data_IF_295331979826
#
_entry.id   IF_295331979826
#
_cell.length_a   1.000
_cell.length_b   1.000
_cell.length_c   1.000
_cell.angle_alpha   90.00
_cell.angle_beta   90.00
_cell.angle_gamma   90.00
#
_symmetry.space_group_name_H-M   'P 1'
#
loop_
_entity.id
_entity.type
_entity.pdbx_description
1 polymer ?
#
# COMPACT_ATOMS: atom_id res chain seq x y z
N UNK A 1 -6.26 -8.61 -16.47
CA UNK A 1 -8.18 -8.44 -16.20
C UNK A 1 -8.13 -6.64 -15.42
N UNK A 2 -8.82 -6.58 -16.96
CA UNK A 2 -8.75 -4.85 -16.89
C UNK A 2 -10.42 -4.15 -15.88
N UNK A 3 -10.03 -3.83 -14.87
CA UNK A 3 -10.84 -3.23 -14.22
C UNK A 3 -11.40 -1.96 -13.96
N UNK A 4 -12.72 -1.67 -14.38
CA UNK A 4 -13.60 -0.75 -14.81
C UNK A 4 -13.50 0.43 -13.86
N UNK A 5 -13.24 0.16 -12.66
CA UNK A 5 -13.30 1.13 -11.62
C UNK A 5 -12.05 2.02 -11.57
N UNK A 6 -10.39 1.01 -11.87
CA UNK A 6 -8.94 1.61 -11.99
C UNK A 6 -9.66 2.61 -13.20
N UNK A 7 -10.12 2.17 -14.54
CA UNK A 7 -10.08 3.33 -15.70
C UNK A 7 -10.80 4.70 -15.48
N UNK A 8 -11.22 4.55 -14.79
CA UNK A 8 -12.59 5.67 -14.00
C UNK A 8 -12.11 6.54 -13.46
N UNK A 9 -11.08 5.71 -12.51
CA UNK A 9 -10.28 6.71 -11.44
C UNK A 9 -9.26 7.81 -12.12
N UNK A 10 -8.26 6.78 -13.30
CA UNK A 10 -7.74 7.71 -13.85
C UNK A 10 -8.09 8.28 -14.82
N UNK A 11 -9.03 8.32 -15.45
CA UNK A 11 -9.92 8.90 -16.74
C UNK A 11 -10.33 10.21 -15.72
N UNK A 12 -11.18 10.38 -14.63
CA UNK A 12 -11.95 11.16 -13.94
C UNK A 12 -10.73 12.18 -13.32
N UNK A 13 -9.84 11.99 -13.14
CA UNK A 13 -8.23 12.94 -12.66
C UNK A 13 -7.65 13.29 -13.41
N UNK A 14 -7.62 12.78 -14.57
CA UNK A 14 -6.10 12.84 -15.48
C UNK A 14 -5.29 14.33 -16.32
N UNK A 15 -4.56 14.56 -15.99
CA UNK A 15 -3.95 15.78 -16.47
C UNK A 15 -2.77 15.58 -17.65
N UNK A 16 -2.95 16.15 -18.26
CA UNK A 16 -2.32 15.52 -20.09
C UNK A 16 -0.63 15.93 -19.76
N UNK A 17 0.16 16.45 -18.77
CA UNK A 17 1.10 17.35 -18.55
C UNK A 17 2.30 15.86 -17.89
N UNK A 18 1.44 14.57 -17.51
CA UNK A 18 2.11 13.32 -16.78
C UNK A 18 1.76 11.64 -17.89
N UNK A 19 0.70 11.86 -18.83
CA UNK A 19 0.00 10.84 -19.21
C UNK A 19 0.93 9.54 -19.26
N UNK A 20 2.24 9.18 -19.68
CA UNK A 20 3.39 8.40 -20.06
C UNK A 20 4.01 7.89 -18.67
N UNK A 21 3.84 8.54 -17.54
CA UNK A 21 4.01 8.03 -16.35
C UNK A 21 2.83 7.46 -15.99
N UNK A 22 1.51 8.12 -15.98
CA UNK A 22 0.24 7.52 -15.15
C UNK A 22 -0.09 6.06 -16.01
N UNK A 23 0.55 6.24 -17.46
CA UNK A 23 -0.06 5.08 -18.07
C UNK A 23 1.24 3.54 -17.69
N UNK A 24 1.91 3.94 -17.61
CA UNK A 24 3.15 3.23 -17.20
C UNK A 24 2.73 2.21 -15.21
N UNK A 25 2.65 3.59 -14.59
CA UNK A 25 1.85 3.10 -13.33
C UNK A 25 0.58 2.40 -13.21
N UNK A 26 0.27 2.97 -14.38
CA UNK A 26 -1.82 1.88 -14.28
C UNK A 26 -1.74 0.65 -14.95
N UNK A 27 -0.48 0.29 -15.54
CA UNK A 27 -0.41 -1.23 -16.83
C UNK A 27 -0.02 -1.94 -15.37
N UNK A 28 1.21 -1.16 -14.65
CA UNK A 28 1.86 -1.83 -13.39
C UNK A 28 0.90 -2.24 -12.62
N UNK A 29 -0.05 -1.36 -12.05
CA UNK A 29 -1.10 -1.61 -11.05
C UNK A 29 -2.28 -2.51 -11.20
N UNK A 30 -2.48 -2.81 -12.77
CA UNK A 30 -3.09 -3.81 -13.30
C UNK A 30 -2.29 -5.18 -13.13
N UNK A 31 -1.21 -5.39 -13.33
CA UNK A 31 -0.48 -5.91 -13.31
C UNK A 31 -0.02 -6.92 -11.50
N UNK A 32 -0.29 -5.94 -10.08
CA UNK A 32 -0.23 -6.23 -9.53
C UNK A 32 -1.67 -6.74 -8.74
N UNK A 33 -2.70 -6.46 -9.70
CA UNK A 33 -3.79 -6.90 -9.17
C UNK A 33 -3.99 -8.21 -9.85
N UNK A 34 -2.95 -9.07 -10.24
CA UNK A 34 -2.78 -10.44 -11.02
C UNK A 34 -3.18 -11.36 -10.10
N UNK A 35 -3.72 -12.71 -10.52
CA UNK A 35 -4.40 -13.84 -9.73
C UNK A 35 -3.12 -14.52 -8.56
N UNK A 36 -1.52 -14.33 -9.55
CA UNK A 36 -0.16 -14.55 -8.25
C UNK A 36 -0.54 -13.66 -7.04
N UNK A 37 -0.76 -12.51 -7.24
CA UNK A 37 -0.95 -11.46 -6.04
C UNK A 37 -1.52 -12.05 -4.94
N UNK A 38 -3.04 -12.06 -5.27
CA UNK A 38 -3.84 -12.55 -4.75
C UNK A 38 -3.69 -13.39 -3.45
N UNK A 39 -3.51 -14.91 -4.34
CA UNK A 39 -2.59 -16.25 -3.98
C UNK A 39 -1.77 -15.93 -2.31
N UNK A 40 -0.50 -14.67 -3.16
CA UNK A 40 0.24 -14.98 -2.51
C UNK A 40 -0.41 -14.09 -0.72
N UNK A 41 -1.28 -13.26 -1.40
CA UNK A 41 -2.09 -12.45 -0.22
C UNK A 41 -2.69 -13.50 0.79
N UNK A 42 -3.13 -14.34 0.35
CA UNK A 42 -3.99 -15.30 0.91
C UNK A 42 -3.07 -16.04 1.47
N UNK A 43 -1.92 -16.73 1.29
CA UNK A 43 -1.06 -17.50 1.42
C UNK A 43 -0.58 -16.61 3.24
N UNK A 44 -0.18 -15.05 2.77
CA UNK A 44 0.46 -14.40 3.66
C UNK A 44 -0.68 -14.48 4.76
N UNK A 45 -2.20 -13.99 4.88
CA UNK A 45 -3.09 -13.89 5.99
C UNK A 45 -3.13 -15.29 6.69
N UNK A 46 -2.83 -16.88 6.29
CA UNK A 46 -2.86 -18.18 6.41
C UNK A 46 -1.63 -17.91 7.17
N UNK A 47 -0.43 -17.95 6.55
CA UNK A 47 0.65 -17.83 7.93
C UNK A 47 0.66 -17.32 8.92
N UNK A 48 -0.02 -15.86 8.86
CA UNK A 48 -0.04 -14.60 9.99
C UNK A 48 -0.79 -15.20 11.17
N UNK A 49 -2.12 -15.37 10.21
CA UNK A 49 -2.87 -16.38 11.50
C UNK A 49 -3.06 -17.26 12.12
N UNK A 50 -1.50 -17.93 12.54
CA UNK A 50 -0.90 -18.93 13.07
C UNK A 50 -0.54 -18.26 14.33
N UNK A 51 -0.18 -16.93 14.08
CA UNK A 51 0.59 -15.99 15.26
C UNK A 51 -0.04 -15.00 15.76
N UNK A 52 -1.41 -14.49 15.37
CA UNK A 52 -2.46 -13.46 15.43
C UNK A 52 -3.75 -13.61 15.57
N UNK A 53 -4.55 -13.33 15.66
CA UNK A 53 -6.23 -12.84 15.55
C UNK A 53 -6.02 -12.74 13.58
N UNK A 54 -7.36 -13.29 13.06
CA UNK A 54 -7.89 -13.16 11.73
C UNK A 54 -7.79 -11.62 11.64
N UNK A 55 -8.50 -11.05 12.09
CA UNK A 55 -8.20 -9.38 11.44
C UNK A 55 -7.05 -8.75 11.71
N UNK A 56 -6.37 -9.25 12.74
CA UNK A 56 -4.94 -8.22 12.88
C UNK A 56 -4.08 -9.12 12.00
N UNK A 57 -4.12 -10.00 11.75
CA UNK A 57 -3.20 -10.77 10.19
C UNK A 57 -3.66 -10.19 9.09
N UNK A 58 -4.92 -10.19 8.62
CA UNK A 58 -5.47 -9.44 7.59
C UNK A 58 -4.68 -7.68 7.06
N UNK A 59 -4.70 -6.86 8.66
CA UNK A 59 -4.21 -5.84 8.88
C UNK A 59 -2.66 -6.13 8.51
N UNK A 60 -2.13 -6.91 8.98
CA UNK A 60 -0.54 -7.03 8.65
C UNK A 60 -0.28 -7.56 7.08
N UNK A 61 -0.91 -8.48 6.89
CA UNK A 61 -0.59 -8.87 5.78
C UNK A 61 -0.52 -7.58 4.42
N UNK A 62 -2.01 -6.70 4.39
CA UNK A 62 -2.34 -6.05 3.86
C UNK A 62 -1.35 -4.48 3.46
N UNK A 63 -0.48 -4.32 5.04
CA UNK A 63 0.84 -3.48 5.10
C UNK A 63 1.65 -3.91 4.16
N UNK A 64 2.19 -5.22 4.61
CA UNK A 64 3.06 -5.94 3.95
C UNK A 64 3.33 -5.89 2.36
N UNK A 65 1.67 -6.00 1.94
CA UNK A 65 1.35 -6.12 -0.01
C UNK A 65 1.74 -4.99 0.03
N UNK A 66 1.12 -3.87 0.83
CA UNK A 66 0.85 -2.51 0.07
C UNK A 66 2.29 -1.70 0.10
N UNK A 67 3.54 -2.34 1.06
CA UNK A 67 4.83 -2.13 0.75
C UNK A 67 5.20 -2.28 -0.12
N UNK A 68 5.09 -3.92 -0.92
CA UNK A 68 5.80 -4.77 -2.32
C UNK A 68 5.20 -4.17 -2.88
N UNK A 69 3.81 -4.20 -3.25
CA UNK A 69 2.76 -3.08 -4.61
C UNK A 69 3.64 -2.24 -4.75
N UNK A 70 3.55 -1.06 -3.57
CA UNK A 70 4.22 -0.06 -3.87
C UNK A 70 5.58 0.16 -4.48
N UNK A 71 6.63 -0.85 -3.96
CA UNK A 71 7.91 -0.94 -4.55
C UNK A 71 7.79 -1.34 -6.09
N UNK A 72 7.16 -1.91 -6.22
CA UNK A 72 6.64 -2.60 -8.05
C UNK A 72 6.13 -1.50 -8.74
N UNK A 73 5.13 -1.06 -8.30
CA UNK A 73 5.08 0.24 -9.18
C UNK A 73 5.78 1.61 -9.30
N UNK A 74 6.09 2.06 -8.33
CA UNK A 74 6.87 2.96 -7.83
C UNK A 74 8.82 2.53 -8.28
N UNK A 75 9.22 1.80 -8.54
CA UNK A 75 10.17 1.39 -9.20
C UNK A 75 11.37 1.88 -9.40
N UNK A 76 10.60 2.72 -10.52
CA UNK A 76 11.71 3.85 -10.73
C UNK A 76 12.00 5.31 -10.01
N UNK A 77 11.33 5.40 -8.82
CA UNK A 77 11.39 6.26 -8.12
C UNK A 77 12.51 5.62 -6.60
N UNK A 78 13.56 6.08 -7.00
CA UNK A 78 14.84 5.38 -6.48
C UNK A 78 15.53 6.26 -5.45
N UNK A 79 14.73 7.24 -4.63
CA UNK A 79 15.37 8.58 -4.39
C UNK A 79 14.72 8.45 -3.29
N UNK A 80 16.00 8.62 -1.74
CA UNK A 80 15.40 8.51 -0.53
C UNK A 80 14.14 9.99 -0.36
N UNK A 81 13.68 9.94 0.65
CA UNK A 81 12.84 8.63 1.31
C UNK A 81 11.96 7.37 1.11
N UNK A 82 11.91 7.66 -0.22
CA UNK A 82 10.84 6.41 -0.82
C UNK A 82 10.99 5.20 -0.65
N UNK A 83 12.37 4.93 -1.02
CA UNK A 83 12.97 3.32 -0.77
C UNK A 83 12.71 3.11 0.34
N UNK A 84 13.20 3.90 1.31
CA UNK A 84 13.42 3.78 2.87
C UNK A 84 11.76 3.57 3.16
N UNK A 85 10.81 4.50 2.80
CA UNK A 85 9.21 4.13 3.56
C UNK A 85 9.05 2.92 3.27
N UNK A 86 9.25 2.41 1.59
CA UNK A 86 8.17 1.34 1.29
C UNK A 86 8.58 -0.40 1.63
N UNK A 87 10.47 -0.35 2.11
CA UNK A 87 11.28 -1.53 2.82
C UNK A 87 10.47 -1.58 4.50
N UNK A 88 10.31 -0.19 5.17
CA UNK A 88 10.31 -0.27 6.41
C UNK A 88 8.90 -0.30 6.64
N UNK A 89 7.87 -0.04 5.94
CA UNK A 89 6.09 -0.60 5.84
C UNK A 89 6.47 -2.06 5.93
N UNK A 90 7.08 -2.25 5.24
CA UNK A 90 7.44 -4.37 5.24
C UNK A 90 7.70 -4.75 6.82
N UNK A 91 8.47 -4.18 7.07
CA UNK A 91 9.08 -4.71 8.42
C UNK A 91 8.57 -4.04 9.55
N UNK A 92 8.17 -2.71 9.10
CA UNK A 92 6.75 -1.88 10.45
C UNK A 92 5.67 -3.19 10.49
N UNK A 93 5.10 -3.76 8.77
CA UNK A 93 3.97 -4.62 9.25
C UNK A 93 3.64 -5.91 10.00
N UNK A 94 5.24 -6.70 9.56
CA UNK A 94 5.76 -8.12 9.89
C UNK A 94 5.88 -7.87 11.61
N UNK A 95 6.39 -6.64 12.22
CA UNK A 95 6.57 -6.67 13.74
C UNK A 95 5.17 -6.50 14.14
N UNK A 96 4.44 -6.37 13.36
CA UNK A 96 2.85 -6.52 14.26
C UNK A 96 2.45 -8.12 14.76
N UNK A 97 3.05 -8.58 14.12
CA UNK A 97 3.13 -10.18 15.00
C UNK A 97 3.59 -10.08 16.35
N UNK A 98 4.54 -9.42 16.70
CA UNK A 98 5.11 -9.33 18.17
C UNK A 98 4.19 -8.14 18.76
N UNK A 99 3.79 -6.88 18.33
CA UNK A 99 3.03 -5.19 18.41
C UNK A 99 3.00 -5.14 17.45
N UNK A 100 1.22 -5.27 18.03
CA UNK A 100 0.63 -3.62 17.22
C UNK A 100 1.14 -1.98 17.30
N UNK A 101 1.42 -2.02 18.25
CA UNK A 101 2.03 -0.43 18.22
C UNK A 101 3.15 0.46 17.13
N UNK A 102 4.10 -0.66 16.78
CA UNK A 102 5.04 -0.74 15.63
C UNK A 102 4.19 0.34 14.08
N UNK A 103 3.07 -0.93 13.64
CA UNK A 103 2.82 -1.03 12.77
C UNK A 103 1.47 0.04 12.45
N UNK A 104 0.87 0.68 13.81
CA UNK A 104 -0.14 1.67 14.08
C UNK A 104 0.51 2.86 14.27
N UNK A 105 1.75 3.37 14.93
CA UNK A 105 2.29 4.21 14.18
C UNK A 105 2.85 4.24 12.63
N UNK A 106 3.66 3.38 12.10
CA UNK A 106 4.39 3.60 11.15
C UNK A 106 3.28 3.88 10.17
N UNK A 107 1.91 3.33 10.42
CA UNK A 107 1.22 3.47 8.98
C UNK A 107 0.64 5.11 9.24
N UNK A 108 0.21 4.92 10.42
CA UNK A 108 -0.25 6.74 10.33
C UNK A 108 0.90 7.67 9.74
N UNK A 109 1.91 7.56 10.56
CA UNK A 109 2.99 8.64 10.01
C UNK A 109 3.66 8.36 8.58
N UNK A 110 3.70 7.28 8.44
CA UNK A 110 3.95 7.16 6.57
C UNK A 110 2.97 7.59 5.84
N UNK A 111 1.95 7.45 6.06
CA UNK A 111 0.61 7.63 5.24
C UNK A 111 0.30 9.82 5.52
N UNK A 112 0.55 10.07 6.40
CA UNK A 112 0.22 11.62 6.56
C UNK A 112 1.50 12.15 5.77
N UNK A 113 2.51 11.40 6.61
CA UNK A 113 3.78 11.86 5.88
C UNK A 113 3.99 11.82 4.18
N UNK A 114 3.59 11.13 3.18
CA UNK A 114 3.31 10.54 1.92
C UNK A 114 2.20 11.55 1.65
N UNK A 115 1.63 11.65 2.54
CA UNK A 115 0.35 13.15 1.67
C UNK A 115 0.81 15.00 1.60
N UNK A 116 1.82 14.77 2.73
CA UNK A 116 2.29 16.36 2.56
C UNK A 116 3.34 16.46 1.41
N UNK A 117 4.48 15.22 1.41
CA UNK A 117 5.47 15.61 0.30
C UNK A 117 4.72 15.46 -1.02
N UNK A 118 3.80 14.62 -1.34
CA UNK A 118 2.91 14.43 -2.79
C UNK A 118 1.55 15.07 -2.87
N UNK A 119 1.56 16.38 -2.24
CA UNK A 119 0.56 17.64 -1.89
C UNK A 119 0.26 18.25 -3.41
N UNK A 120 0.94 17.60 -4.23
CA UNK A 120 0.79 17.73 -6.19
C UNK A 120 0.10 16.78 -6.82
N UNK A 121 0.81 15.63 -5.93
CA UNK A 121 0.29 14.09 -6.86
C UNK A 121 -1.39 13.96 -7.01
N UNK A 122 -1.12 13.37 -7.78
CA UNK A 122 -2.99 13.02 -8.79
C UNK A 122 -3.80 12.09 -7.33
N UNK A 123 -4.97 12.98 -7.23
CA UNK A 123 -5.69 12.03 -6.42
C UNK A 123 -6.01 10.84 -5.92
N UNK A 124 -5.80 9.90 -7.09
CA UNK A 124 -5.56 8.31 -7.35
C UNK A 124 -4.40 7.99 -6.26
N UNK A 125 -3.26 8.66 -6.66
CA UNK A 125 -1.75 8.28 -5.36
C UNK A 125 -2.62 8.50 -4.26
N UNK A 126 -3.18 9.72 -3.75
CA UNK A 126 -3.73 9.46 -2.33
C UNK A 126 -4.53 8.58 -1.94
N UNK A 127 -5.16 7.30 -2.26
CA UNK A 127 -6.00 6.14 -2.24
C UNK A 127 -5.08 5.57 -1.45
N UNK A 128 -4.12 5.27 -1.66
CA UNK A 128 -3.02 4.04 -0.73
C UNK A 128 -2.55 4.49 0.05
N UNK A 129 -2.21 6.51 0.12
CA UNK A 129 -2.13 7.22 1.34
C UNK A 129 -2.80 6.60 2.13
N UNK A 130 -4.54 7.11 2.17
CA UNK A 130 -5.72 6.95 3.02
C UNK A 130 -5.62 5.62 3.08
N UNK A 131 -5.40 4.51 2.95
CA UNK A 131 -5.51 3.71 3.30
C UNK A 131 -4.85 2.91 3.98
N UNK A 132 -3.58 3.49 4.48
CA UNK A 132 -2.36 3.46 5.48
C UNK A 132 -3.02 4.23 6.46
N UNK A 133 -3.44 5.21 6.97
CA UNK A 133 -3.92 5.58 7.69
C UNK A 133 -4.99 5.22 8.66
N UNK A 134 -6.32 4.42 7.37
CA UNK A 134 -7.13 3.73 8.02
C UNK A 134 -6.50 2.26 8.14
N UNK A 135 -5.40 1.70 8.12
CA UNK A 135 -4.87 0.09 8.69
C UNK A 135 -3.98 1.12 9.82
N UNK A 136 -3.61 1.87 10.11
CA UNK A 136 -3.04 2.34 11.53
C UNK A 136 -3.86 2.25 12.49
N UNK A 137 -4.80 3.15 12.04
CA UNK A 137 -6.46 3.16 12.99
C UNK A 137 -7.12 1.96 13.06
N UNK A 138 -7.16 1.11 12.45
CA UNK A 138 -7.99 -0.51 12.65
C UNK A 138 -6.78 -1.20 13.41
N UNK A 139 -5.46 -0.95 13.39
CA UNK A 139 -4.86 -1.26 14.62
C UNK A 139 -5.09 -0.74 15.55
N UNK A 140 -5.36 0.51 16.00
CA UNK A 140 -6.00 0.62 17.87
C UNK A 140 -7.17 -0.17 17.85
N UNK A 141 -8.22 -0.34 16.76
CA UNK A 141 -9.16 -1.10 17.38
C UNK A 141 -9.07 -2.46 17.69
N UNK A 142 -8.42 -3.22 17.03
CA UNK A 142 -7.64 -4.52 17.10
C UNK A 142 -6.58 -4.57 17.66
N UNK A 143 -5.72 -3.79 18.48
CA UNK A 143 -4.79 -4.27 19.19
C UNK A 143 -4.41 -5.06 20.14
#
# INVERSE_FOLDING_TARGET
MKIPLIDKLFEAFGSEKNRKRIERVKERAYEAISIPTILIFGLLIRVITSFVSWVRAILIAWGVLDGIISNYIYKEEKFFPYQFLRYGRIVANLSGIITPVIPLIWNISDGIYSMIIYERAHPVEHLPRLGRVVNGALFVAFA
#
